data_IF_815066657186
#
_entry.id   IF_815066657186
#
_cell.length_a   1.000
_cell.length_b   1.000
_cell.length_c   1.000
_cell.angle_alpha   90.00
_cell.angle_beta   90.00
_cell.angle_gamma   90.00
#
_symmetry.space_group_name_H-M   'P 1'
#
loop_
_entity.id
_entity.type
_entity.pdbx_description
1 polymer ?
#
# COMPACT_ATOMS: atom_id res chain seq x y z
N UNK A 1 37.50 17.30 -12.71
CA UNK A 1 37.31 15.62 -12.54
C UNK A 1 36.23 15.92 -11.24
N UNK A 2 35.32 15.24 -12.04
CA UNK A 2 33.90 14.58 -10.79
C UNK A 2 34.68 13.60 -9.68
N UNK A 3 34.75 13.97 -8.24
CA UNK A 3 34.95 12.98 -7.22
C UNK A 3 33.68 11.76 -7.43
N UNK A 4 34.24 10.43 -7.07
CA UNK A 4 33.19 9.23 -7.19
C UNK A 4 32.49 9.53 -5.90
N UNK A 5 31.25 9.60 -5.90
CA UNK A 5 30.00 9.82 -4.96
C UNK A 5 30.46 8.23 -4.33
N UNK A 6 31.46 8.71 -3.19
CA UNK A 6 31.17 7.65 -1.81
C UNK A 6 29.80 6.73 -1.58
N UNK A 7 29.50 5.85 -2.27
CA UNK A 7 28.32 5.10 -1.99
C UNK A 7 28.17 4.71 -0.18
N UNK A 8 27.47 4.86 0.23
CA UNK A 8 27.33 4.61 1.55
C UNK A 8 26.75 3.17 1.52
N UNK A 9 27.85 2.97 2.58
CA UNK A 9 28.13 1.48 2.85
C UNK A 9 26.58 0.90 3.12
N UNK A 10 26.33 -0.17 2.48
CA UNK A 10 25.30 -0.88 3.14
C UNK A 10 25.34 -1.16 4.53
N UNK A 11 23.51 -0.59 5.10
CA UNK A 11 23.79 -0.32 6.28
C UNK A 11 23.79 -2.10 6.95
N UNK A 12 23.75 -2.27 8.07
CA UNK A 12 23.87 -4.08 8.61
C UNK A 12 22.44 -4.37 8.66
N UNK A 13 21.90 -5.84 8.07
CA UNK A 13 20.52 -5.97 8.19
C UNK A 13 19.90 -5.76 9.33
N UNK A 14 20.43 -5.40 10.66
CA UNK A 14 19.51 -5.75 11.39
C UNK A 14 19.10 -4.17 11.73
N UNK A 15 19.83 -3.18 11.05
CA UNK A 15 19.81 -1.49 11.15
C UNK A 15 17.93 -1.70 10.45
N UNK A 16 18.28 -2.32 9.37
CA UNK A 16 16.89 -1.75 8.38
C UNK A 16 15.67 -2.00 9.59
N UNK A 17 15.64 -3.44 9.93
CA UNK A 17 14.15 -3.57 10.71
C UNK A 17 13.99 -2.40 11.76
N UNK A 18 14.87 -1.90 12.47
CA UNK A 18 14.81 -1.01 13.20
C UNK A 18 14.44 0.33 12.90
N UNK A 19 15.13 0.74 11.48
CA UNK A 19 14.54 2.04 10.84
C UNK A 19 12.84 1.58 10.72
N UNK A 20 12.89 0.78 10.08
CA UNK A 20 11.00 0.40 9.52
C UNK A 20 10.23 0.73 10.75
N UNK A 21 10.65 -0.41 11.82
CA UNK A 21 10.05 -0.28 13.08
C UNK A 21 9.64 1.49 13.78
N UNK A 22 10.50 1.81 13.67
CA UNK A 22 10.56 3.49 13.97
C UNK A 22 9.86 4.12 13.17
N UNK A 23 9.96 3.91 11.41
CA UNK A 23 8.74 4.71 10.91
C UNK A 23 7.66 4.61 10.86
N UNK A 24 7.20 3.23 11.31
CA UNK A 24 5.73 2.64 11.74
C UNK A 24 5.30 3.43 12.88
N UNK A 25 6.12 3.34 13.91
CA UNK A 25 5.80 3.48 15.13
C UNK A 25 5.66 4.94 14.94
N UNK A 26 6.18 5.92 14.29
CA UNK A 26 6.14 7.43 13.98
C UNK A 26 4.73 7.53 13.57
N UNK A 27 4.30 6.93 12.54
CA UNK A 27 2.85 6.83 11.07
C UNK A 27 2.27 7.10 12.37
N UNK A 28 2.21 5.82 13.40
CA UNK A 28 0.93 5.63 14.33
C UNK A 28 0.96 6.76 15.50
N UNK A 29 2.40 7.58 15.79
CA UNK A 29 2.04 8.36 16.30
C UNK A 29 1.39 9.55 15.71
N UNK A 30 1.86 10.26 14.72
CA UNK A 30 1.07 11.46 13.95
C UNK A 30 -0.65 11.05 13.59
N UNK A 31 -0.93 9.52 13.33
CA UNK A 31 -1.73 9.32 12.62
C UNK A 31 -3.13 8.11 13.58
N UNK A 32 -3.17 8.48 14.44
CA UNK A 32 -3.72 7.11 15.24
C UNK A 32 -4.88 6.67 15.01
N UNK A 33 -5.90 7.12 14.52
CA UNK A 33 -6.72 7.01 13.98
C UNK A 33 -6.95 6.32 12.21
N UNK A 34 -6.37 7.26 11.59
CA UNK A 34 -6.16 7.35 9.88
C UNK A 34 -5.61 5.87 9.50
N UNK A 35 -4.71 5.90 10.17
CA UNK A 35 -3.67 5.01 9.62
C UNK A 35 -4.06 3.03 10.18
N UNK A 36 -4.94 2.90 11.32
CA UNK A 36 -5.91 1.62 11.38
C UNK A 36 -6.74 1.76 10.31
N UNK A 37 -7.48 2.64 10.35
CA UNK A 37 -9.04 2.75 9.10
C UNK A 37 -8.43 2.36 8.05
N UNK A 38 -7.41 3.01 7.36
CA UNK A 38 -6.60 3.19 6.16
C UNK A 38 -5.51 1.34 5.86
N UNK A 39 -5.49 0.92 7.21
CA UNK A 39 -5.13 -0.95 7.23
C UNK A 39 -6.37 -1.61 7.04
N UNK A 40 -7.16 -0.91 7.42
CA UNK A 40 -8.87 -1.56 7.42
C UNK A 40 -9.12 -1.78 5.82
N UNK A 41 -9.39 -0.67 5.65
CA UNK A 41 -9.66 -0.45 3.89
C UNK A 41 -8.94 -1.22 3.33
N UNK A 42 -7.20 -1.22 3.35
CA UNK A 42 -6.59 -1.88 2.47
C UNK A 42 -7.06 -3.95 2.71
N UNK A 43 -7.34 -3.78 3.73
CA UNK A 43 -7.64 -5.54 4.07
C UNK A 43 -9.32 -6.05 3.28
N UNK A 44 -9.93 -4.85 3.64
CA UNK A 44 -10.87 -5.45 2.85
C UNK A 44 -11.37 -5.25 1.47
N UNK A 45 -10.37 -4.44 1.05
CA UNK A 45 -10.16 -4.66 -0.88
C UNK A 45 -9.47 -5.46 -0.99
N UNK A 46 -8.38 -5.95 -0.45
CA UNK A 46 -7.46 -7.36 -0.67
C UNK A 46 -8.74 -8.19 -0.99
N UNK A 47 -9.51 -8.23 0.10
CA UNK A 47 -10.27 -10.15 0.14
C UNK A 47 -11.54 -9.54 -0.54
N UNK A 48 -12.15 -8.22 -1.16
CA UNK A 48 -13.18 -8.04 -1.99
C UNK A 48 -12.68 -8.29 -2.97
N UNK A 49 -11.70 -7.53 -3.58
CA UNK A 49 -10.70 -8.24 -5.06
C UNK A 49 -10.59 -9.60 -4.99
N UNK A 50 -10.59 -10.63 -4.20
CA UNK A 50 -10.17 -11.86 -4.45
C UNK A 50 -11.43 -12.66 -4.63
N UNK A 51 -12.64 -12.17 -4.20
CA UNK A 51 -13.62 -12.99 -4.20
C UNK A 51 -14.56 -13.59 -6.03
N UNK A 52 -14.23 -12.34 -6.96
CA UNK A 52 -14.19 -12.81 -8.07
C UNK A 52 -13.86 -14.09 -9.10
N UNK A 53 -12.35 -14.09 -8.27
CA UNK A 53 -11.54 -15.35 -8.48
C UNK A 53 -12.58 -16.85 -8.52
N UNK A 54 -13.35 -16.68 -7.22
CA UNK A 54 -14.48 -17.90 -7.18
C UNK A 54 -15.48 -17.56 -7.45
N UNK A 55 -16.01 -16.75 -7.95
CA UNK A 55 -17.00 -16.57 -8.52
C UNK A 55 -16.94 -17.33 -10.37
N UNK A 56 -16.08 -16.58 -10.83
CA UNK A 56 -15.46 -16.89 -12.12
C UNK A 56 -15.55 -18.40 -12.64
N UNK A 57 -15.53 -19.45 -11.14
CA UNK A 57 -15.28 -21.05 -11.24
C UNK A 57 -16.70 -20.87 -11.17
N UNK A 58 -17.67 -20.43 -10.42
CA UNK A 58 -19.06 -20.85 -10.31
C UNK A 58 -19.77 -20.29 -12.01
N UNK A 59 -19.29 -19.33 -12.49
CA UNK A 59 -19.73 -18.93 -13.84
C UNK A 59 -19.70 -20.34 -14.96
N UNK A 60 -18.40 -20.26 -15.06
CA UNK A 60 -17.66 -21.20 -15.99
C UNK A 60 -18.77 -23.02 -15.70
N UNK A 61 -18.71 -23.34 -14.40
CA UNK A 61 -19.67 -24.23 -14.34
C UNK A 61 -20.96 -24.41 -14.18
N UNK A 62 -21.65 -23.30 -14.23
CA UNK A 62 -23.10 -23.10 -14.99
C UNK A 62 -22.91 -22.70 -16.08
N UNK A 63 -22.24 -22.23 -16.91
CA UNK A 63 -22.29 -22.11 -18.70
C UNK A 63 -21.74 -23.57 -18.92
N UNK A 64 -21.02 -24.71 -18.45
CA UNK A 64 -20.45 -25.76 -18.88
C UNK A 64 -21.97 -27.04 -18.97
N UNK A 65 -22.64 -27.10 -17.69
CA UNK A 65 -23.86 -27.78 -17.32
C UNK A 65 -25.17 -26.92 -18.37
N UNK A 66 -25.39 -25.62 -18.72
CA UNK A 66 -26.00 -25.16 -19.66
C UNK A 66 -25.54 -25.52 -21.45
N UNK A 67 -24.44 -25.32 -21.86
CA UNK A 67 -24.13 -26.08 -22.94
C UNK A 67 -24.59 -27.77 -23.43
N UNK A 68 -24.62 -28.60 -22.06
CA UNK A 68 -25.32 -29.87 -22.22
C UNK A 68 -26.58 -29.75 -22.43
N UNK A 69 -27.33 -29.09 -21.95
CA UNK A 69 -29.17 -29.21 -21.56
C UNK A 69 -29.79 -28.20 -23.00
N UNK A 70 -29.05 -27.15 -23.36
CA UNK A 70 -29.73 -26.22 -24.38
C UNK A 70 -30.52 -25.42 -24.10
N UNK A 71 -30.82 -25.02 -22.64
CA UNK A 71 -31.96 -24.58 -21.94
C UNK A 71 -31.34 -23.33 -21.48
N UNK A 72 -31.67 -22.03 -22.70
CA UNK A 72 -30.94 -20.80 -22.02
C UNK A 72 -32.02 -20.14 -21.09
N UNK A 73 -32.82 -20.31 -21.12
CA UNK A 73 -34.18 -19.71 -20.57
C UNK A 73 -33.69 -20.08 -19.22
N UNK A 74 -34.09 -21.38 -18.56
CA UNK A 74 -33.30 -21.92 -17.20
C UNK A 74 -32.19 -21.26 -16.66
N UNK A 75 -31.29 -20.24 -17.30
CA UNK A 75 -29.85 -20.28 -16.36
C UNK A 75 -30.08 -18.99 -16.83
N UNK A 76 -30.68 -18.14 -17.28
CA UNK A 76 -30.59 -16.75 -17.66
C UNK A 76 -30.33 -16.13 -16.30
N UNK A 77 -31.85 -16.18 -15.75
CA UNK A 77 -31.86 -16.08 -14.21
C UNK A 77 -30.61 -16.13 -13.16
N UNK A 78 -29.87 -16.78 -12.95
CA UNK A 78 -29.14 -17.52 -12.28
C UNK A 78 -27.94 -16.80 -12.54
N UNK A 79 -27.90 -16.64 -13.81
CA UNK A 79 -26.43 -15.63 -14.60
C UNK A 79 -26.47 -14.55 -14.07
N UNK A 80 -27.78 -13.87 -14.32
CA UNK A 80 -27.96 -12.41 -14.32
C UNK A 80 -27.44 -12.30 -12.61
N UNK A 81 -28.17 -12.84 -11.76
CA UNK A 81 -28.20 -12.68 -10.26
C UNK A 81 -26.83 -12.55 -10.00
N UNK A 82 -25.82 -13.42 -10.41
CA UNK A 82 -24.30 -13.86 -10.21
C UNK A 82 -23.62 -12.40 -10.96
N UNK A 83 -24.10 -12.39 -12.04
CA UNK A 83 -23.45 -11.07 -12.59
C UNK A 83 -23.60 -9.66 -11.80
N UNK A 84 -24.81 -9.29 -11.38
CA UNK A 84 -24.91 -8.23 -10.55
C UNK A 84 -24.59 -8.49 -9.26
N UNK A 85 -24.62 -9.48 -8.71
CA UNK A 85 -23.42 -9.66 -7.31
C UNK A 85 -21.80 -8.87 -7.69
N UNK A 86 -21.33 -9.47 -8.77
CA UNK A 86 -20.05 -9.34 -9.19
C UNK A 86 -20.05 -7.78 -9.33
N UNK A 87 -21.20 -7.43 -9.78
CA UNK A 87 -21.03 -5.77 -10.41
C UNK A 87 -20.77 -5.02 -8.91
N UNK A 88 -22.10 -5.30 -7.94
CA UNK A 88 -21.86 -4.66 -6.78
C UNK A 88 -20.54 -4.98 -6.13
N UNK A 89 -20.00 -5.60 -5.98
CA UNK A 89 -18.91 -5.98 -5.01
C UNK A 89 -17.96 -5.75 -5.89
N UNK A 90 -17.33 -5.25 -7.10
CA UNK A 90 -16.60 -4.68 -8.18
C UNK A 90 -16.79 -2.73 -7.71
N UNK A 91 -17.80 -2.72 -7.46
CA UNK A 91 -18.32 -1.04 -7.03
C UNK A 91 -17.86 -0.92 -5.66
N UNK A 92 -18.27 -1.99 -4.57
CA UNK A 92 -17.60 -1.94 -3.29
C UNK A 92 -16.22 -1.77 -2.89
N UNK A 93 -15.08 -2.61 -4.50
CA UNK A 93 -13.67 -2.37 -3.92
C UNK A 93 -13.81 -1.38 -4.91
N UNK A 94 -13.95 -0.45 -5.64
CA UNK A 94 -13.62 1.11 -5.98
C UNK A 94 -13.47 2.11 -5.14
N UNK A 95 -14.46 1.79 -4.58
CA UNK A 95 -15.11 2.71 -3.41
C UNK A 95 -14.19 2.39 -2.04
N UNK A 96 -13.78 1.06 -1.95
CA UNK A 96 -12.79 1.02 -0.54
C UNK A 96 -11.31 1.36 -1.30
N UNK A 97 -10.33 0.85 -2.41
CA UNK A 97 -9.48 1.01 -3.42
C UNK A 97 -9.38 3.04 -3.38
N UNK A 98 -10.38 3.40 -3.77
CA UNK A 98 -10.40 4.82 -3.57
C UNK A 98 -10.16 5.83 -2.27
N UNK A 99 -10.97 5.35 -1.52
CA UNK A 99 -11.11 5.48 0.09
C UNK A 99 -9.87 4.98 0.62
N UNK A 100 -9.05 4.30 0.29
CA UNK A 100 -7.59 3.59 0.75
C UNK A 100 -6.56 4.78 0.19
N UNK A 101 -6.62 4.80 -1.13
CA UNK A 101 -5.24 5.77 -1.77
C UNK A 101 -5.84 7.27 -1.18
N UNK A 102 -7.01 7.30 -1.02
CA UNK A 102 -6.99 9.66 -0.63
C UNK A 102 -6.52 9.67 0.94
N UNK A 103 -7.17 8.36 1.77
CA UNK A 103 -5.97 8.22 2.97
C UNK A 103 -5.04 8.09 3.20
N UNK A 104 -4.38 7.22 2.29
CA UNK A 104 -2.71 7.49 2.56
C UNK A 104 -1.82 8.67 1.80
N UNK A 105 -2.91 9.33 1.06
CA UNK A 105 -2.40 10.59 0.48
C UNK A 105 -2.50 11.74 1.55
N UNK A 106 -3.12 11.71 1.92
CA UNK A 106 -3.12 12.17 3.62
C UNK A 106 -2.32 12.02 4.50
N UNK A 107 -2.69 11.02 4.84
CA UNK A 107 -1.41 10.69 5.49
C UNK A 107 0.06 10.73 5.06
N UNK A 108 0.74 10.45 4.01
CA UNK A 108 2.02 10.67 3.57
C UNK A 108 1.94 12.06 3.31
N UNK A 109 1.51 12.89 2.97
CA UNK A 109 1.41 14.34 2.51
C UNK A 109 1.58 15.22 4.38
N UNK A 110 0.81 15.00 4.97
CA UNK A 110 0.53 15.28 6.36
C UNK A 110 2.21 15.05 7.16
N UNK A 111 2.52 13.33 6.73
CA UNK A 111 3.61 13.04 7.74
C UNK A 111 4.94 13.90 7.62
N UNK A 112 4.93 14.03 6.15
CA UNK A 112 6.15 14.80 5.32
C UNK A 112 5.86 16.19 5.67
N UNK A 113 4.69 16.70 6.10
CA UNK A 113 4.63 18.03 6.22
C UNK A 113 5.99 18.37 7.62
N UNK A 114 5.07 17.60 8.75
CA UNK A 114 5.66 17.08 10.06
C UNK A 114 7.00 16.94 10.00
N UNK A 115 7.46 15.61 9.49
CA UNK A 115 9.05 15.52 9.12
C UNK A 115 9.84 16.98 8.79
N UNK A 116 9.36 17.50 7.71
CA UNK A 116 10.27 18.66 7.29
C UNK A 116 10.27 19.92 8.19
N UNK A 117 8.98 20.02 8.98
CA UNK A 117 8.99 21.29 9.89
C UNK A 117 9.90 20.69 11.05
N UNK A 118 9.55 19.84 11.49
CA UNK A 118 10.99 18.94 12.62
C UNK A 118 12.37 18.59 12.15
N UNK A 119 12.73 18.18 10.94
CA UNK A 119 14.49 18.71 10.12
C UNK A 119 14.14 20.52 10.30
N UNK A 120 13.48 21.24 9.63
CA UNK A 120 13.73 22.80 10.34
C UNK A 120 14.19 23.27 11.09
N UNK A 121 13.12 22.78 11.94
CA UNK A 121 13.31 23.52 13.45
C UNK A 121 14.60 22.35 14.07
N UNK A 122 15.31 21.66 13.57
CA UNK A 122 16.60 21.32 14.11
C UNK A 122 17.91 21.35 13.54
N UNK A 123 17.38 21.98 12.27
CA UNK A 123 18.69 22.78 11.70
C UNK A 123 18.77 24.10 12.31
N UNK A 124 17.87 24.59 12.46
CA UNK A 124 17.51 26.24 13.38
C UNK A 124 18.33 26.18 14.62
N UNK A 125 18.36 24.86 15.34
CA UNK A 125 19.68 24.74 16.59
C UNK A 125 20.88 24.08 16.38
N UNK A 126 21.34 24.08 15.45
CA UNK A 126 22.62 23.58 15.04
C UNK A 126 23.25 24.97 14.91
N UNK A 127 24.24 25.22 15.73
CA UNK A 127 25.60 26.24 15.20
C UNK A 127 25.94 26.38 14.07
N UNK A 128 26.37 27.60 13.44
CA UNK A 128 27.14 27.63 12.44
C UNK A 128 28.66 27.44 11.95
N UNK A 129 28.75 27.01 13.03
CA UNK A 129 30.14 26.16 12.61
C UNK A 129 29.77 24.42 11.99
N UNK A 130 28.33 24.34 12.11
CA UNK A 130 27.77 23.39 11.23
C UNK A 130 28.31 23.66 10.21
N UNK A 131 27.27 24.56 9.46
CA UNK A 131 27.09 24.79 8.14
C UNK A 131 28.45 25.33 7.45
N UNK A 132 29.64 25.80 7.94
CA UNK A 132 30.81 25.79 7.63
C UNK A 132 31.43 24.75 7.54
N UNK A 133 31.31 23.40 7.88
CA UNK A 133 32.20 22.53 7.68
C UNK A 133 31.78 21.18 6.97
N UNK A 134 30.20 21.40 6.71
CA UNK A 134 29.38 20.82 5.77
C UNK A 134 29.10 21.58 4.57
N UNK A 135 29.11 20.29 4.01
CA UNK A 135 28.30 20.71 1.99
C UNK A 135 27.39 21.25 2.04
N UNK A 136 26.96 22.26 1.51
CA UNK A 136 25.82 23.20 1.18
C UNK A 136 24.54 22.03 0.55
N UNK A 137 25.37 21.03 -0.48
CA UNK A 137 24.89 20.55 -1.33
C UNK A 137 24.10 19.24 -0.56
N UNK A 138 24.75 18.64 0.64
CA UNK A 138 24.33 17.36 0.74
C UNK A 138 23.57 17.40 2.12
N UNK A 139 23.29 18.79 2.54
CA UNK A 139 22.29 19.46 3.59
C UNK A 139 21.34 19.41 2.82
N UNK A 140 21.36 19.92 1.87
CA UNK A 140 19.77 20.14 0.68
C UNK A 140 19.67 18.56 0.60
N UNK A 141 20.61 18.14 -0.62
CA UNK A 141 19.96 16.66 -0.58
C UNK A 141 18.95 16.01 0.69
N UNK A 142 19.42 16.06 1.89
CA UNK A 142 18.32 15.56 2.88
C UNK A 142 16.86 16.17 2.60
N UNK A 143 16.80 17.58 2.53
CA UNK A 143 15.42 18.32 2.53
C UNK A 143 14.54 17.73 1.07
N UNK A 144 15.63 16.97 0.15
CA UNK A 144 14.88 16.80 -1.66
C UNK A 144 15.08 15.31 -1.39
N UNK A 145 16.30 14.39 -2.13
CA UNK A 145 16.38 13.37 -2.05
C UNK A 145 15.10 12.15 -1.24
N UNK A 146 16.13 12.64 0.13
CA UNK A 146 15.69 11.84 1.51
C UNK A 146 13.98 11.98 1.66
N UNK A 147 13.89 12.82 1.92
CA UNK A 147 12.32 13.08 1.86
C UNK A 147 11.15 12.52 0.88
N UNK A 148 11.74 12.46 -0.51
CA UNK A 148 11.06 12.02 -1.75
C UNK A 148 11.32 10.52 -1.40
N UNK A 149 12.46 10.13 -1.40
CA UNK A 149 12.50 8.27 -0.88
C UNK A 149 11.58 8.30 0.24
N UNK A 150 11.41 8.90 1.29
CA UNK A 150 10.32 8.37 2.75
C UNK A 150 9.22 8.64 1.67
N UNK A 151 8.69 9.60 0.83
CA UNK A 151 7.52 9.60 0.29
C UNK A 151 7.43 8.20 -0.52
N UNK A 152 7.90 7.76 -1.09
CA UNK A 152 7.84 7.01 -1.92
C UNK A 152 7.32 5.85 -1.57
N UNK A 153 8.39 5.74 -0.24
CA UNK A 153 8.37 4.35 0.85
C UNK A 153 7.16 4.67 1.69
N UNK A 154 6.63 5.47 2.07
CA UNK A 154 5.17 5.10 2.82
C UNK A 154 3.67 5.38 1.81
N UNK A 155 4.27 5.98 0.76
CA UNK A 155 2.84 5.86 -0.14
C UNK A 155 2.70 4.84 -0.85
N UNK A 156 3.86 4.53 -1.25
CA UNK A 156 4.07 3.07 -1.93
C UNK A 156 4.24 1.24 -1.62
N UNK A 157 5.09 1.62 -0.80
CA UNK A 157 6.43 0.33 -1.14
C UNK A 157 5.37 -0.20 0.76
N UNK A 158 4.95 0.43 1.24
CA UNK A 158 4.71 -0.12 2.82
C UNK A 158 2.84 -0.64 2.47
N UNK A 159 2.40 -0.19 1.52
CA UNK A 159 0.68 -0.88 1.35
C UNK A 159 1.06 -1.52 0.01
N UNK A 160 1.93 -1.17 -0.73
CA UNK A 160 2.15 -2.73 -1.66
C UNK A 160 3.02 -4.07 -1.04
N UNK A 161 3.38 -3.67 0.16
CA UNK A 161 3.93 -5.12 0.95
C UNK A 161 2.59 -5.96 1.35
N UNK A 162 1.82 -4.92 2.44
CA UNK A 162 0.81 -5.43 2.78
C UNK A 162 0.00 -5.96 1.77
N UNK A 163 -0.56 -5.72 1.01
CA UNK A 163 -1.22 -5.99 -0.18
C UNK A 163 -0.98 -7.29 -0.99
N UNK A 164 0.46 -7.21 -0.73
CA UNK A 164 1.16 -8.55 -1.24
C UNK A 164 1.02 -9.41 -0.43
N UNK A 165 1.34 -9.19 0.43
CA UNK A 165 0.82 -10.13 1.86
C UNK A 165 -0.41 -10.85 2.11
N UNK A 166 -0.85 -9.57 2.58
CA UNK A 166 -2.72 -10.18 2.06
C UNK A 166 -3.02 -11.27 0.75
N UNK A 167 -3.07 -10.73 -0.49
CA UNK A 167 -3.16 -11.52 -1.45
C UNK A 167 -2.44 -12.90 -1.72
N UNK A 168 -1.33 -13.25 -0.97
CA UNK A 168 -0.61 -14.35 -0.99
C UNK A 168 -1.54 -15.30 0.02
N UNK A 169 -1.72 -15.17 1.30
CA UNK A 169 -2.22 -15.85 2.27
C UNK A 169 -3.49 -16.01 1.42
N UNK A 170 -4.44 -15.13 0.84
CA UNK A 170 -5.72 -15.63 0.33
C UNK A 170 -5.54 -16.49 -0.46
N UNK A 171 -5.05 -16.02 -1.56
CA UNK A 171 -4.68 -17.27 -2.35
C UNK A 171 -4.41 -18.48 -2.30
N UNK A 172 -3.22 -18.67 -1.05
CA UNK A 172 -2.66 -20.29 -0.79
C UNK A 172 -3.97 -20.57 0.23
N UNK A 173 -4.69 -19.79 0.67
CA UNK A 173 -5.92 -20.37 1.59
C UNK A 173 -6.76 -20.71 0.62
N UNK A 174 -7.71 -20.40 -0.57
CA UNK A 174 -8.35 -20.61 -1.64
C UNK A 174 -7.39 -21.99 -2.19
N UNK A 175 -6.22 -22.09 -2.44
CA UNK A 175 -5.71 -23.11 -3.24
C UNK A 175 -6.24 -24.53 -2.49
N UNK A 176 -5.62 -23.93 -0.52
CA UNK A 176 -5.54 -25.04 0.24
C UNK A 176 -7.23 -25.45 0.89
N UNK A 177 -7.86 -24.97 0.48
CA UNK A 177 -9.50 -25.47 0.50
C UNK A 177 -10.36 -25.88 -0.93
N UNK A 178 -9.59 -25.94 -2.06
CA UNK A 178 -10.32 -26.41 -3.55
C UNK A 178 -8.85 -27.43 -3.16
N UNK A 179 -7.81 -27.89 -3.22
CA UNK A 179 -7.26 -28.87 -3.20
C UNK A 179 -7.48 -30.38 -2.02
#
# INVERSE_FOLDING_TARGET
MPMPRKGGAPLPKGHRKDVLLRLIKMLFRFYPVLLPVALVCILANAIISSIPQVFMQKVISLVEQTWQSGDWAAVSGPLLGLVATLVVLYVLSLIAGATFNQLMAVITQGSLAKMREKMFNGMQDLPIKYFDTHNHGDVMSYYTNDIDTLRQMISQSLPNFIISGVTIITVLSIMLYFS
#
